data_IF_454527698304
#
_entry.id   IF_454527698304
#
_cell.length_a   1.000
_cell.length_b   1.000
_cell.length_c   1.000
_cell.angle_alpha   90.00
_cell.angle_beta   90.00
_cell.angle_gamma   90.00
#
_symmetry.space_group_name_H-M   'P 1'
#
loop_
_entity.id
_entity.type
_entity.pdbx_description
1 polymer ?
#
# COMPACT_ATOMS: atom_id res chain seq x y z
N UNK A 1 6.63 -1.20 18.84
CA UNK A 1 5.33 -0.80 18.08
C UNK A 1 5.43 -0.94 16.61
N UNK A 2 4.41 -1.81 16.16
CA UNK A 2 4.96 -2.92 14.91
C UNK A 2 4.96 -2.07 13.32
N UNK A 3 6.54 -2.13 12.94
CA UNK A 3 6.65 -1.25 11.99
C UNK A 3 6.03 -2.15 10.67
N UNK A 4 5.21 -1.43 9.99
CA UNK A 4 4.99 -1.51 8.84
C UNK A 4 6.11 -1.12 7.75
N UNK A 5 6.68 -2.31 7.43
CA UNK A 5 7.28 -2.20 6.01
C UNK A 5 6.80 -3.02 4.84
N UNK A 6 7.67 -3.17 3.55
CA UNK A 6 6.91 -3.45 2.34
C UNK A 6 6.92 -4.93 2.59
N UNK A 7 7.79 -5.32 3.25
CA UNK A 7 7.79 -6.75 3.46
C UNK A 7 6.10 -7.24 3.98
N UNK A 8 5.79 -6.36 4.68
CA UNK A 8 4.23 -6.74 5.63
C UNK A 8 2.88 -6.25 5.01
N UNK A 9 3.33 -5.19 4.13
CA UNK A 9 2.39 -5.13 3.10
C UNK A 9 1.94 -6.09 1.96
N UNK A 10 3.12 -6.54 1.58
CA UNK A 10 3.20 -8.06 0.69
C UNK A 10 2.27 -8.81 0.99
N UNK A 11 2.98 -8.99 2.96
CA UNK A 11 2.38 -10.47 3.26
C UNK A 11 0.94 -10.44 3.57
N UNK A 12 0.63 -9.26 3.81
CA UNK A 12 -1.29 -9.24 3.92
C UNK A 12 -2.07 -9.19 2.61
N UNK A 13 -1.00 -8.54 1.70
CA UNK A 13 -1.63 -8.81 0.28
C UNK A 13 -1.87 -9.43 -0.15
N UNK A 14 -0.97 -10.80 0.23
CA UNK A 14 -0.93 -12.09 -0.43
C UNK A 14 -1.67 -13.13 0.70
N UNK A 15 -1.95 -13.02 1.81
CA UNK A 15 -2.90 -13.08 2.81
C UNK A 15 -4.19 -12.97 2.20
N UNK A 16 -4.76 -12.29 1.91
CA UNK A 16 -5.90 -11.81 0.81
C UNK A 16 -6.35 -12.28 -0.09
N UNK A 17 -5.20 -12.46 -1.38
CA UNK A 17 -5.23 -13.29 -2.02
C UNK A 17 -5.56 -14.49 -2.06
N UNK A 18 -4.99 -14.78 -0.99
CA UNK A 18 -5.07 -16.82 -0.17
C UNK A 18 -6.98 -17.15 0.04
N UNK A 19 -7.67 -15.69 0.58
CA UNK A 19 -8.92 -15.78 1.11
C UNK A 19 -9.82 -15.72 -0.42
N UNK A 20 -9.41 -15.88 -1.61
CA UNK A 20 -9.72 -15.85 -2.67
C UNK A 20 -10.27 -14.75 -3.36
N UNK A 21 -10.22 -13.29 -2.87
CA UNK A 21 -10.40 -12.51 -2.92
C UNK A 21 -9.22 -11.62 -3.28
N UNK A 22 -9.50 -11.10 -4.52
CA UNK A 22 -8.62 -10.19 -5.81
C UNK A 22 -8.28 -8.53 -4.68
N UNK A 23 -7.31 -8.23 -4.41
CA UNK A 23 -7.02 -7.13 -3.90
C UNK A 23 -7.02 -6.00 -4.90
N UNK A 24 -7.87 -4.85 -5.25
CA UNK A 24 -8.16 -4.08 -5.97
C UNK A 24 -7.13 -2.81 -5.61
N UNK A 25 -7.48 -2.53 -4.38
CA UNK A 25 -6.59 -1.49 -3.78
C UNK A 25 -5.92 -1.16 -2.76
N UNK A 26 -5.45 -1.05 -1.94
CA UNK A 26 -4.26 0.01 -0.76
C UNK A 26 -4.73 0.99 0.00
N UNK A 27 -5.81 0.90 0.77
CA UNK A 27 -6.24 2.11 2.04
C UNK A 27 -5.00 2.89 2.86
N UNK A 28 -4.60 3.58 3.01
CA UNK A 28 -3.15 3.79 3.41
C UNK A 28 -3.57 4.87 4.23
N UNK A 29 -3.41 5.34 5.78
CA UNK A 29 -3.61 6.33 6.48
C UNK A 29 -1.83 7.39 6.18
N UNK A 30 -2.37 8.64 5.77
CA UNK A 30 -1.16 9.42 5.54
C UNK A 30 0.16 9.34 6.51
N UNK A 31 0.35 9.01 7.74
CA UNK A 31 1.39 9.03 8.59
C UNK A 31 1.93 7.51 8.11
N UNK A 32 1.35 6.64 7.86
CA UNK A 32 1.10 5.27 7.61
C UNK A 32 2.14 5.21 5.97
N UNK A 33 1.41 5.52 5.49
CA UNK A 33 2.11 5.92 3.96
C UNK A 33 3.86 6.54 3.33
N UNK A 34 3.67 8.19 4.51
CA UNK A 34 5.08 8.77 4.67
C UNK A 34 5.83 7.72 5.25
N UNK A 35 5.83 6.80 6.37
CA UNK A 35 6.53 5.66 6.74
C UNK A 35 6.89 4.45 5.56
N UNK A 36 6.30 3.81 4.92
CA UNK A 36 6.05 3.05 4.01
C UNK A 36 7.14 3.50 2.97
N UNK A 37 6.59 5.25 2.68
CA UNK A 37 7.57 5.59 1.38
C UNK A 37 9.28 5.77 2.05
N UNK A 38 9.16 5.99 3.49
CA UNK A 38 11.02 6.21 4.09
C UNK A 38 11.59 4.69 3.65
N UNK A 39 11.18 3.72 3.17
CA UNK A 39 11.17 2.29 3.30
C UNK A 39 11.30 2.52 1.68
N UNK A 40 12.61 1.84 0.77
CA UNK A 40 13.33 2.21 -0.10
C UNK A 40 12.64 0.98 -1.22
N UNK A 41 12.58 -0.34 -0.15
CA UNK A 41 11.60 -1.66 -1.28
C UNK A 41 10.31 -1.19 -1.47
N UNK A 42 9.71 0.07 -0.61
CA UNK A 42 8.45 0.47 -0.86
C UNK A 42 8.25 0.94 -1.98
N UNK A 43 8.99 2.28 -1.61
CA UNK A 43 8.95 2.97 -2.81
C UNK A 43 9.56 2.57 -3.78
N UNK A 44 10.66 2.20 -4.45
CA UNK A 44 10.76 1.29 -5.42
C UNK A 44 9.70 0.40 -6.29
N UNK A 45 9.09 -0.39 -5.45
CA UNK A 45 7.84 -0.99 -6.39
C UNK A 45 6.41 0.07 -6.36
N UNK A 46 6.14 1.08 -5.78
CA UNK A 46 5.51 2.42 -6.29
C UNK A 46 5.70 2.80 -7.16
N UNK A 47 4.96 3.01 -8.19
CA UNK A 47 4.95 3.38 -9.61
C UNK A 47 3.71 4.35 -9.56
N UNK A 48 4.00 5.64 -10.59
CA UNK A 48 3.14 6.53 -10.78
C UNK A 48 1.95 5.73 -11.61
N UNK A 49 0.44 5.89 -11.55
CA UNK A 49 -0.35 5.53 -12.21
C UNK A 49 -0.63 6.31 -13.92
N UNK A 50 -0.22 5.19 -15.28
CA UNK A 50 -0.59 5.65 -16.32
C UNK A 50 -1.33 6.47 -16.50
N UNK A 51 -2.54 6.81 -15.75
CA UNK A 51 -4.03 7.33 -16.26
C UNK A 51 -3.44 9.00 -15.36
N UNK A 52 -3.32 8.94 -14.23
CA UNK A 52 -2.92 10.09 -13.23
C UNK A 52 -1.89 9.83 -12.75
N UNK A 53 -0.87 10.99 -12.75
CA UNK A 53 0.12 10.91 -12.20
C UNK A 53 0.08 11.20 -10.81
N UNK A 54 -0.63 11.86 -10.10
CA UNK A 54 -0.52 12.17 -8.80
C UNK A 54 -1.08 10.49 -8.35
N UNK A 55 -1.67 9.48 -9.03
CA UNK A 55 -2.64 8.14 -8.49
C UNK A 55 -0.94 7.51 -8.24
N UNK A 56 -0.84 6.65 -7.22
CA UNK A 56 0.47 5.88 -7.13
C UNK A 56 0.53 4.06 -7.12
N UNK A 57 0.64 3.30 -7.28
CA UNK A 57 0.47 1.81 -7.83
C UNK A 57 1.45 1.25 -6.95
N UNK A 58 0.92 0.09 -5.93
CA UNK A 58 1.56 -1.00 -5.67
C UNK A 58 1.46 -1.86 -5.96
N UNK A 59 2.43 -2.61 -6.76
CA UNK A 59 1.90 -4.25 -7.40
C UNK A 59 0.65 -4.10 -7.94
N UNK A 60 0.74 -3.22 -9.40
CA UNK A 60 -1.13 -3.05 -9.96
C UNK A 60 -2.06 -2.84 -8.65
N UNK A 61 -2.11 -2.24 -7.65
CA UNK A 61 -3.05 -1.97 -6.63
C UNK A 61 -3.35 -0.26 -6.38
N UNK A 62 -4.50 0.00 -6.92
CA UNK A 62 -4.42 1.57 -6.48
C UNK A 62 -4.10 2.30 -4.96
N UNK A 63 -2.91 2.93 -4.97
CA UNK A 63 -2.82 3.56 -3.43
C UNK A 63 -4.21 4.76 -2.85
N UNK A 64 -4.61 4.12 -1.82
CA UNK A 64 -5.93 4.95 -1.22
C UNK A 64 -5.43 5.46 -0.16
N UNK A 65 -5.02 7.20 -0.09
CA UNK A 65 -4.54 7.64 0.93
C UNK A 65 -5.59 8.42 2.13
N UNK A 66 -5.91 8.24 3.27
CA UNK A 66 -7.07 8.49 3.87
C UNK A 66 -6.89 9.38 4.95
N UNK A 67 -7.21 9.82 5.80
CA UNK A 67 -6.86 11.05 6.64
C UNK A 67 -6.72 10.23 7.99
N UNK A 68 -6.83 9.21 8.04
CA UNK A 68 -6.52 8.24 9.30
C UNK A 68 -4.89 8.45 9.53
N UNK A 69 -4.49 8.61 10.98
CA UNK A 69 -2.70 8.82 10.87
C UNK A 69 -2.26 7.18 10.68
N UNK A 70 -2.88 6.20 11.24
CA UNK A 70 -2.40 5.09 11.27
C UNK A 70 -3.04 4.08 11.11
N UNK A 71 -3.23 3.58 9.43
CA UNK A 71 -3.77 2.91 8.39
C UNK A 71 -3.45 2.33 7.80
N UNK A 72 -3.73 1.02 7.46
CA UNK A 72 -3.59 0.07 6.81
C UNK A 72 -4.77 -1.12 6.30
N UNK A 73 -4.83 -1.11 4.97
CA UNK A 73 -6.43 -1.83 4.78
C UNK A 73 -6.05 -2.27 3.01
N UNK A 74 -6.21 -3.31 2.50
CA UNK A 74 -6.17 -4.26 1.68
C UNK A 74 -7.77 -4.63 1.38
N UNK A 75 -7.97 -4.00 0.36
CA UNK A 75 -9.35 -4.06 -0.48
C UNK A 75 -9.16 -4.67 -1.73
#
# INVERSE_FOLDING_TARGET
>A
MADLTAKKVSKLIEEFRQTGKEPEKLVIGYKTYARLMADDKFAEKVVPSLENSKDRLYKNLKIKLITEKHYFEVK
#
